data_IF_818274915964
#
_entry.id   IF_818274915964
#
_cell.length_a   1.000
_cell.length_b   1.000
_cell.length_c   1.000
_cell.angle_alpha   90.00
_cell.angle_beta   90.00
_cell.angle_gamma   90.00
#
_symmetry.space_group_name_H-M   'P 1'
#
loop_
_entity.id
_entity.type
_entity.pdbx_description
1 polymer ?
#
# COMPACT_ATOMS: atom_id res chain seq x y z
N UNK A 1 20.27 -11.53 6.72
CA UNK A 1 19.76 -11.30 5.24
C UNK A 1 19.74 -9.40 5.70
N UNK A 2 20.46 -8.60 5.31
CA UNK A 2 20.47 -6.92 5.16
C UNK A 2 19.19 -7.18 4.86
N UNK A 3 18.22 -6.26 5.62
CA UNK A 3 16.60 -5.31 5.36
C UNK A 3 17.36 -4.27 4.89
N UNK A 4 17.06 -3.82 3.16
CA UNK A 4 16.57 -2.92 2.79
C UNK A 4 15.42 -2.02 3.53
N UNK A 5 15.56 -0.56 4.00
CA UNK A 5 14.93 0.56 4.40
C UNK A 5 14.81 1.12 3.63
N UNK A 6 13.81 1.38 2.81
CA UNK A 6 13.92 2.90 2.34
C UNK A 6 13.99 3.97 3.23
N UNK A 7 14.56 5.41 3.24
CA UNK A 7 14.01 6.30 3.62
C UNK A 7 12.64 7.07 3.35
N UNK A 8 11.41 7.53 4.11
CA UNK A 8 10.47 8.07 3.72
C UNK A 8 10.47 8.95 2.36
N UNK A 9 11.19 10.09 2.09
CA UNK A 9 11.10 10.08 0.90
C UNK A 9 11.72 9.37 0.12
N UNK A 10 12.38 8.91 0.01
CA UNK A 10 12.28 7.54 -1.33
C UNK A 10 11.06 6.78 -1.87
N UNK A 11 10.60 6.30 -0.16
CA UNK A 11 9.26 5.93 -0.35
C UNK A 11 8.19 6.40 -0.68
N UNK A 12 7.92 7.90 -0.37
CA UNK A 12 6.92 8.57 -1.28
C UNK A 12 7.13 8.93 -3.03
N UNK A 13 8.05 8.50 -3.60
CA UNK A 13 7.94 8.82 -4.48
C UNK A 13 7.58 7.62 -5.33
N UNK A 14 7.91 6.35 -4.83
CA UNK A 14 7.27 5.43 -5.52
C UNK A 14 5.55 5.01 -5.97
N UNK A 15 5.45 4.33 -6.82
CA UNK A 15 4.06 3.99 -7.32
C UNK A 15 2.76 3.28 -6.45
N UNK A 16 1.95 4.09 -5.75
CA UNK A 16 0.64 3.27 -5.35
C UNK A 16 0.40 2.32 -6.17
N UNK A 17 -0.48 1.26 -5.64
CA UNK A 17 -0.54 -0.29 -6.54
C UNK A 17 -1.78 0.59 -7.89
N UNK A 18 -2.29 1.25 -7.75
CA UNK A 18 -3.99 2.04 -8.71
C UNK A 18 -2.71 2.58 -10.07
N UNK A 19 -1.95 3.38 -9.03
CA UNK A 19 -1.06 4.13 -10.49
C UNK A 19 -0.21 3.33 -11.16
N UNK A 20 0.33 2.66 -10.31
CA UNK A 20 0.93 1.56 -11.50
C UNK A 20 0.01 0.44 -12.58
N UNK A 21 -1.42 0.24 -12.34
CA UNK A 21 -1.63 -0.24 -13.39
C UNK A 21 -2.59 0.94 -14.52
N UNK A 22 -2.55 2.00 -13.68
CA UNK A 22 -3.23 3.26 -15.20
C UNK A 22 -2.07 3.43 -15.74
N UNK A 23 -0.23 3.03 -15.00
CA UNK A 23 0.53 3.52 -16.21
C UNK A 23 0.84 2.36 -17.26
N UNK A 24 0.71 1.51 -16.65
CA UNK A 24 0.83 -0.33 -17.42
C UNK A 24 -0.56 -0.51 -18.00
N UNK A 25 -1.92 -0.03 -18.20
CA UNK A 25 -3.05 0.29 -18.79
C UNK A 25 -2.84 -0.09 -20.39
N UNK A 26 -1.67 0.12 -21.18
CA UNK A 26 -1.93 0.72 -22.26
C UNK A 26 -0.94 -0.55 -23.00
N UNK A 27 -0.03 -1.49 -21.79
CA UNK A 27 0.59 -3.04 -22.33
C UNK A 27 -0.10 -3.48 -23.04
N UNK A 28 0.37 -4.59 -24.07
CA UNK A 28 -0.33 -5.55 -24.93
C UNK A 28 -0.17 -6.61 -23.06
N UNK A 29 -1.84 -7.53 -23.74
CA UNK A 29 -1.71 -8.88 -22.51
C UNK A 29 -2.38 -8.51 -21.49
N UNK A 30 -1.91 -9.43 -20.67
CA UNK A 30 -2.31 -9.46 -19.66
C UNK A 30 -1.15 -8.85 -18.46
N UNK A 31 -1.47 -7.12 -18.44
CA UNK A 31 -0.05 -6.77 -18.03
C UNK A 31 -0.54 -6.52 -16.16
N UNK A 32 -1.01 -7.10 -15.38
CA UNK A 32 -0.99 -7.17 -14.07
C UNK A 32 -0.67 -8.90 -13.80
N UNK A 33 -0.79 -9.68 -14.57
CA UNK A 33 0.25 -10.91 -14.53
C UNK A 33 1.39 -10.94 -14.57
N UNK A 34 1.88 -9.89 -16.00
CA UNK A 34 3.62 -9.75 -15.87
C UNK A 34 3.87 -8.80 -14.77
N UNK A 35 3.53 -7.85 -14.47
CA UNK A 35 3.81 -7.49 -12.94
C UNK A 35 3.34 -7.97 -12.02
N UNK A 36 3.21 -8.86 -12.24
CA UNK A 36 2.86 -10.30 -10.93
C UNK A 36 4.10 -10.92 -11.04
N UNK A 37 4.33 -11.18 -12.06
CA UNK A 37 5.70 -12.33 -12.83
C UNK A 37 6.97 -11.44 -12.29
N UNK A 38 7.22 -10.42 -12.74
CA UNK A 38 8.50 -8.94 -12.31
C UNK A 38 8.76 -9.32 -11.10
N UNK A 39 7.42 -8.86 -10.45
CA UNK A 39 7.28 -8.97 -8.59
C UNK A 39 8.11 -10.39 -7.99
N UNK A 40 7.58 -11.71 -8.33
CA UNK A 40 7.81 -12.85 -8.41
C UNK A 40 9.32 -12.96 -8.12
N UNK A 41 10.23 -12.71 -9.45
CA UNK A 41 11.24 -12.70 -9.97
C UNK A 41 11.95 -11.78 -9.12
N UNK A 42 11.80 -10.78 -8.69
CA UNK A 42 12.63 -9.23 -7.67
C UNK A 42 13.17 -8.48 -9.47
N UNK A 43 12.37 -8.70 -10.62
CA UNK A 43 12.42 -7.47 -11.24
C UNK A 43 12.26 -6.41 -11.01
N UNK A 44 11.03 -6.27 -10.19
CA UNK A 44 10.67 -4.91 -9.81
C UNK A 44 10.43 -5.22 -8.54
N UNK A 45 11.15 -4.18 -7.46
CA UNK A 45 10.22 -3.74 -6.25
C UNK A 45 9.46 -3.16 -5.82
N UNK A 46 9.05 -3.93 -4.45
CA UNK A 46 7.81 -3.10 -3.67
C UNK A 46 8.23 -3.04 -2.33
N UNK A 47 8.18 -1.70 -2.00
CA UNK A 47 8.22 -1.32 -0.18
C UNK A 47 6.97 -1.07 0.37
N UNK A 48 6.71 -1.57 1.46
CA UNK A 48 5.59 -1.26 2.41
C UNK A 48 6.26 0.04 3.38
N UNK A 49 4.76 0.89 3.24
CA UNK A 49 4.89 1.97 4.59
C UNK A 49 4.91 1.14 5.78
N UNK A 50 4.03 0.31 6.35
CA UNK A 50 4.27 -0.58 7.52
C UNK A 50 4.22 -1.84 7.42
N UNK A 51 4.99 -2.75 7.59
CA UNK A 51 4.62 -4.39 8.30
C UNK A 51 4.65 -4.57 9.42
N UNK A 52 3.83 -5.79 9.37
CA UNK A 52 3.20 -6.41 10.66
C UNK A 52 3.56 -7.88 10.92
N UNK A 53 3.92 -8.10 11.36
CA UNK A 53 4.61 -9.90 11.88
C UNK A 53 3.94 -10.21 13.59
N UNK A 54 3.69 -11.51 13.05
CA UNK A 54 3.21 -12.19 14.49
C UNK A 54 4.10 -12.74 14.80
N UNK A 55 4.55 -13.47 16.14
CA UNK A 55 5.51 -14.73 16.15
C UNK A 55 5.22 -15.45 16.51
N UNK A 56 5.43 -16.43 16.83
CA UNK A 56 5.20 -18.21 17.27
C UNK A 56 3.39 -18.21 18.37
N UNK A 57 3.97 -17.21 18.98
CA UNK A 57 2.48 -17.42 20.04
C UNK A 57 1.24 -16.57 19.29
N UNK A 58 1.40 -15.61 18.35
CA UNK A 58 0.24 -15.33 17.35
C UNK A 58 0.01 -13.56 18.14
N UNK A 59 1.06 -13.17 18.86
CA UNK A 59 1.41 -11.71 19.44
C UNK A 59 1.86 -10.96 18.71
N UNK A 60 1.36 -10.02 18.02
CA UNK A 60 1.90 -9.05 16.76
C UNK A 60 3.21 -8.34 17.54
N UNK A 61 4.20 -8.95 17.24
CA UNK A 61 5.45 -8.27 17.93
C UNK A 61 6.68 -7.18 17.39
N UNK A 62 6.13 -7.35 15.83
CA UNK A 62 7.53 -5.87 15.15
C UNK A 62 6.52 -5.26 14.02
N UNK A 63 7.13 -4.17 13.93
CA UNK A 63 6.54 -3.20 12.82
C UNK A 63 7.63 -2.31 12.68
N UNK A 64 7.99 -2.60 11.23
CA UNK A 64 8.90 -2.23 10.36
C UNK A 64 8.47 -0.92 9.30
N UNK A 65 8.87 -0.09 9.02
CA UNK A 65 8.56 1.09 8.16
C UNK A 65 9.82 0.83 6.41
N UNK A 66 8.93 1.16 5.88
CA UNK A 66 9.41 1.28 4.75
C UNK A 66 10.53 0.26 3.97
N UNK A 67 9.82 -0.83 4.43
CA UNK A 67 10.90 -2.06 4.37
C UNK A 67 10.23 -2.54 2.92
N UNK A 68 11.39 -2.58 1.81
CA UNK A 68 11.64 -3.48 1.07
C UNK A 68 11.76 -4.94 0.74
N UNK A 69 10.39 -5.60 0.32
CA UNK A 69 9.75 -6.82 0.07
C UNK A 69 10.61 -7.87 -0.63
N UNK A 70 11.36 -8.81 -0.15
CA UNK A 70 11.89 -10.00 -1.46
C UNK A 70 10.91 -10.28 -2.32
N UNK A 71 11.64 -10.75 -3.43
CA UNK A 71 10.52 -11.21 -4.21
C UNK A 71 10.01 -12.70 -3.72
N UNK A 72 10.48 -12.86 -2.86
CA UNK A 72 10.14 -14.71 -2.17
C UNK A 72 8.80 -14.33 -1.26
N UNK A 73 8.34 -13.15 -1.03
CA UNK A 73 7.45 -12.61 -0.30
C UNK A 73 6.29 -13.02 -1.40
N UNK A 74 6.23 -12.08 -2.64
CA UNK A 74 5.10 -12.52 -3.45
C UNK A 74 5.15 -13.32 -3.97
N UNK A 75 6.02 -14.62 -4.37
CA UNK A 75 5.55 -15.94 -4.21
C UNK A 75 4.93 -16.79 -3.64
N UNK A 76 4.77 -16.40 -2.06
CA UNK A 76 4.04 -17.08 -1.22
C UNK A 76 2.89 -16.07 -1.01
N UNK A 77 2.83 -14.98 -1.33
CA UNK A 77 1.13 -14.25 -0.60
C UNK A 77 -0.03 -14.55 -1.41
N UNK A 78 0.14 -15.66 -2.38
CA UNK A 78 -1.06 -16.08 -2.99
C UNK A 78 -1.08 -15.50 -4.31
N UNK A 79 -2.35 -15.95 -5.38
CA UNK A 79 -2.84 -15.05 -6.51
C UNK A 79 -3.06 -13.57 -6.74
N UNK A 80 -2.23 -12.49 -6.62
CA UNK A 80 -1.92 -11.27 -6.77
C UNK A 80 -2.63 -10.58 -7.57
N UNK A 81 -2.95 -11.49 -8.80
CA UNK A 81 -3.15 -10.77 -10.38
C UNK A 81 -5.06 -10.55 -9.84
N UNK A 82 -5.89 -11.28 -9.48
CA UNK A 82 -7.09 -11.43 -9.20
C UNK A 82 -7.60 -10.48 -7.78
N UNK A 83 -6.78 -10.31 -6.92
CA UNK A 83 -6.62 -9.18 -5.70
C UNK A 83 -6.90 -7.77 -6.14
N UNK A 84 -7.96 -7.49 -6.60
CA UNK A 84 -8.72 -6.34 -6.78
C UNK A 84 -8.85 -5.57 -5.39
N UNK A 85 -8.87 -5.59 -3.94
CA UNK A 85 -8.78 -5.12 -3.08
C UNK A 85 -7.07 -4.42 -2.89
N UNK A 86 -6.35 -5.47 -3.33
CA UNK A 86 -4.94 -4.96 -2.96
C UNK A 86 -4.28 -3.91 -4.06
N UNK A 87 -5.44 -4.04 -5.49
CA UNK A 87 -4.84 -3.09 -6.31
C UNK A 87 -5.79 -1.72 -6.01
N UNK A 88 -6.55 -1.73 -5.41
CA UNK A 88 -6.85 -0.61 -5.12
C UNK A 88 -6.68 0.62 -3.87
N UNK A 89 -6.51 -0.55 -2.58
CA UNK A 89 -5.64 0.06 -1.68
C UNK A 89 -4.12 -0.26 -1.19
N UNK A 90 -3.57 -0.86 -1.71
CA UNK A 90 -2.24 -1.53 -1.72
C UNK A 90 -2.08 -1.69 0.12
N UNK A 91 -2.87 -3.03 0.51
CA UNK A 91 -2.82 -3.51 1.67
C UNK A 91 -2.92 -5.45 0.86
N UNK A 92 -2.23 -6.12 1.85
CA UNK A 92 -1.79 -7.48 1.15
C UNK A 92 -1.17 -8.09 3.17
N UNK A 93 -1.79 -9.12 3.24
CA UNK A 93 -1.02 -9.92 3.93
C UNK A 93 -0.49 -11.16 3.10
N UNK A 94 1.13 -11.50 3.04
CA UNK A 94 1.68 -12.50 2.80
C UNK A 94 1.71 -13.59 3.54
N UNK A 95 1.84 -14.75 3.14
CA UNK A 95 1.95 -15.65 4.14
C UNK A 95 3.31 -16.89 3.45
N UNK A 96 4.41 -16.12 4.23
CA UNK A 96 5.99 -16.52 3.72
C UNK A 96 5.72 -17.80 4.99
N UNK A 97 6.43 -19.10 3.60
CA UNK A 97 6.62 -20.56 4.11
C UNK A 97 8.03 -20.12 4.72
N UNK A 98 8.53 -20.56 6.44
CA UNK A 98 9.90 -20.74 5.78
C UNK A 98 9.76 -22.30 5.48
N UNK A 99 11.47 -22.44 5.66
CA UNK A 99 11.38 -24.16 5.07
C UNK A 99 11.23 -24.94 6.26
N UNK A 100 10.13 -24.72 7.14
CA UNK A 100 9.85 -25.53 7.91
C UNK A 100 8.25 -25.93 7.87
N UNK A 101 7.52 -24.56 7.20
CA UNK A 101 5.97 -24.19 6.55
C UNK A 101 5.77 -23.54 8.31
N UNK A 102 6.33 -22.95 8.64
CA UNK A 102 6.00 -22.12 10.22
C UNK A 102 6.01 -20.58 10.32
N UNK A 103 6.18 -20.52 9.12
CA UNK A 103 6.61 -18.93 9.10
C UNK A 103 4.84 -17.73 8.84
N UNK A 104 4.74 -17.02 10.03
CA UNK A 104 2.99 -16.48 10.18
C UNK A 104 3.24 -15.40 9.14
N UNK A 105 2.01 -15.37 9.25
CA UNK A 105 1.66 -13.92 8.43
C UNK A 105 2.05 -12.80 8.32
N UNK A 106 2.55 -11.91 7.35
CA UNK A 106 3.22 -10.79 7.20
C UNK A 106 2.11 -9.49 6.39
N UNK A 107 1.78 -8.85 7.61
CA UNK A 107 0.37 -7.79 6.87
C UNK A 107 1.18 -6.84 6.58
N UNK A 108 1.31 -6.11 5.23
CA UNK A 108 1.93 -5.47 4.81
C UNK A 108 0.93 -4.19 4.37
N UNK A 109 0.87 -2.99 4.43
CA UNK A 109 0.40 -1.83 4.17
C UNK A 109 0.87 -0.81 3.37
N UNK A 110 0.38 -0.02 2.60
CA UNK A 110 0.66 0.67 1.64
C UNK A 110 1.91 0.53 0.94
N UNK A 111 1.78 -0.38 -0.30
CA UNK A 111 2.66 -1.17 -0.91
C UNK A 111 3.17 0.21 -1.45
N UNK A 112 3.67 0.15 -2.30
CA UNK A 112 4.33 0.87 -3.21
C UNK A 112 5.05 -0.15 -4.37
N UNK A 113 5.11 0.39 -5.61
CA UNK A 113 6.25 0.12 -6.41
C UNK A 113 7.06 0.55 -6.85
N UNK A 114 8.58 -0.03 -7.15
CA UNK A 114 9.49 1.07 -7.67
C UNK A 114 9.31 1.77 -8.89
N UNK A 115 9.42 2.75 -9.44
CA UNK A 115 8.73 3.59 -10.58
C UNK A 115 10.24 2.69 -11.59
N UNK A 116 11.58 2.56 -11.77
CA UNK A 116 12.07 2.22 -12.21
C UNK A 116 11.94 0.66 -12.77
N UNK A 117 11.99 -0.01 -12.17
CA UNK A 117 11.29 -1.36 -12.70
C UNK A 117 10.00 -1.39 -13.42
N UNK A 118 9.24 -0.42 -13.14
CA UNK A 118 8.14 -0.15 -14.01
C UNK A 118 8.28 0.12 -15.51
N UNK A 119 9.06 1.49 -15.47
CA UNK A 119 9.13 1.54 -16.42
C UNK A 119 10.21 1.00 -17.51
N UNK A 120 11.14 0.06 -17.14
CA UNK A 120 11.93 -1.11 -18.00
C UNK A 120 11.36 -2.01 -17.91
N UNK A 121 10.11 -2.01 -17.72
CA UNK A 121 8.27 -3.23 -18.23
C UNK A 121 7.98 -2.67 -19.25
N UNK A 122 7.44 -1.38 -19.32
CA UNK A 122 7.19 -0.44 -20.69
C UNK A 122 7.97 -0.31 -21.51
N UNK A 123 9.61 -0.13 -21.00
CA UNK A 123 10.60 -0.13 -22.60
C UNK A 123 9.98 -2.07 -22.85
N UNK A 124 10.93 -2.94 -22.29
CA UNK A 124 10.53 -4.12 -22.83
C UNK A 124 9.43 -4.52 -23.27
N UNK A 125 8.08 -3.58 -23.44
CA UNK A 125 6.99 -4.27 -23.90
C UNK A 125 6.43 -3.42 -25.21
N UNK A 126 8.08 -2.41 -25.61
CA UNK A 126 7.69 -1.88 -26.56
C UNK A 126 7.09 -0.68 -26.67
N UNK A 127 6.51 -0.17 -25.45
CA UNK A 127 5.48 1.20 -24.72
C UNK A 127 6.57 1.82 -24.30
N UNK A 128 5.77 3.50 -25.23
CA UNK A 128 6.90 4.35 -24.74
C UNK A 128 6.12 5.10 -23.58
N UNK A 129 7.36 5.06 -22.64
CA UNK A 129 6.64 6.14 -21.27
C UNK A 129 5.68 7.17 -21.76
N UNK A 130 4.25 7.03 -21.32
CA UNK A 130 3.48 8.37 -21.72
C UNK A 130 3.95 9.32 -20.39
N UNK A 131 4.50 9.53 -19.16
CA UNK A 131 5.25 10.56 -18.38
C UNK A 131 6.63 10.31 -18.67
N UNK A 132 7.17 11.24 -19.10
CA UNK A 132 8.73 11.51 -19.32
C UNK A 132 9.09 11.38 -17.31
N UNK A 133 9.50 10.26 -16.77
CA UNK A 133 9.70 10.39 -15.47
C UNK A 133 11.26 11.06 -15.66
N UNK A 134 11.49 12.23 -14.69
CA UNK A 134 12.70 13.03 -14.53
C UNK A 134 13.85 12.06 -13.95
N UNK A 135 13.37 10.64 -12.77
CA UNK A 135 14.53 9.33 -13.21
C UNK A 135 14.66 8.93 -13.55
N UNK A 136 13.93 8.35 -14.68
CA UNK A 136 14.13 7.35 -16.03
C UNK A 136 15.26 8.09 -16.90
N UNK A 137 15.07 9.64 -16.83
CA UNK A 137 16.02 10.55 -17.59
C UNK A 137 17.39 11.07 -17.08
N UNK A 138 17.35 10.56 -15.66
CA UNK A 138 18.34 10.60 -15.18
C UNK A 138 19.09 9.28 -15.05
N UNK A 139 18.35 8.13 -15.06
CA UNK A 139 19.00 6.59 -15.30
C UNK A 139 19.72 6.73 -16.75
N UNK A 140 19.05 7.10 -17.64
CA UNK A 140 19.44 7.57 -18.77
C UNK A 140 20.54 8.14 -19.29
N UNK A 141 20.81 8.97 -18.38
CA UNK A 141 21.67 10.16 -18.54
C UNK A 141 23.36 9.45 -17.61
N UNK A 142 23.10 8.84 -17.11
CA UNK A 142 23.94 8.14 -15.63
C UNK A 142 24.82 9.34 -14.81
N UNK A 143 23.73 9.85 -13.74
CA UNK A 143 24.38 10.76 -12.94
C UNK A 143 24.23 10.27 -11.50
N UNK A 144 25.66 10.93 -10.68
CA UNK A 144 25.81 10.99 -9.26
C UNK A 144 24.90 12.11 -9.14
N UNK A 145 24.30 12.00 -7.56
CA UNK A 145 23.54 13.30 -6.79
C UNK A 145 24.11 14.74 -7.06
N UNK A 146 23.16 15.74 -7.44
CA UNK A 146 23.27 16.89 -7.26
C UNK A 146 22.32 17.52 -6.50
N UNK A 147 22.55 17.77 -5.85
CA UNK A 147 21.55 18.82 -4.10
C UNK A 147 21.06 20.16 -4.70
N UNK A 148 19.89 20.15 -4.64
CA UNK A 148 19.03 21.31 -4.49
C UNK A 148 17.99 21.50 -5.93
N UNK A 149 16.85 21.02 -5.57
CA UNK A 149 15.40 21.85 -6.11
C UNK A 149 14.16 21.66 -4.69
N UNK A 150 13.73 22.35 -5.18
CA UNK A 150 12.55 22.99 -3.63
C UNK A 150 11.31 22.04 -3.73
N UNK A 151 10.80 22.72 -2.57
CA UNK A 151 9.60 21.69 -1.67
C UNK A 151 7.99 21.59 -2.20
N UNK A 152 7.69 21.17 -2.91
CA UNK A 152 6.33 21.30 -3.45
C UNK A 152 5.63 21.37 -1.98
N UNK A 153 4.72 22.22 -1.77
CA UNK A 153 3.73 22.48 -0.45
C UNK A 153 2.63 21.74 -0.72
N UNK A 154 2.51 21.11 0.19
CA UNK A 154 1.25 19.82 0.48
C UNK A 154 -0.16 20.33 0.41
N UNK A 155 -0.93 20.03 0.27
CA UNK A 155 -2.78 20.58 -0.19
C UNK A 155 -3.10 20.57 1.64
N UNK A 156 -3.74 21.40 1.60
CA UNK A 156 -4.49 21.83 3.07
C UNK A 156 -5.60 20.60 3.10
N UNK A 157 -5.65 19.88 4.13
CA UNK A 157 -6.52 18.62 4.60
C UNK A 157 -8.20 19.29 4.22
N UNK A 158 -8.55 20.41 3.79
CA UNK A 158 -9.87 20.74 3.38
C UNK A 158 -10.31 20.65 1.88
N UNK A 159 -9.27 20.23 1.52
CA UNK A 159 -9.61 20.39 -0.20
C UNK A 159 -9.36 18.79 -0.59
N UNK A 160 -9.37 17.83 -0.09
CA UNK A 160 -9.00 16.76 -0.41
C UNK A 160 -10.60 15.77 -0.64
N UNK A 161 -10.40 15.03 -1.61
CA UNK A 161 -12.35 14.47 -1.92
C UNK A 161 -12.39 13.42 -0.59
N UNK A 162 -13.74 13.17 -0.71
CA UNK A 162 -14.54 12.45 0.67
C UNK A 162 -14.30 10.70 -0.27
N UNK A 163 -13.87 10.39 1.05
CA UNK A 163 -13.36 8.58 0.48
C UNK A 163 -14.90 8.13 0.24
N UNK A 164 -15.53 7.08 -0.82
CA UNK A 164 -16.61 6.30 -1.69
C UNK A 164 -17.02 5.76 0.21
N UNK A 165 -18.33 5.63 0.13
CA UNK A 165 -19.16 4.87 1.54
C UNK A 165 -18.51 3.39 1.65
N UNK A 166 -18.29 2.66 -0.12
CA UNK A 166 -18.20 1.11 0.19
C UNK A 166 -17.06 0.84 0.74
N UNK A 167 -15.96 1.68 0.45
CA UNK A 167 -14.82 1.88 0.95
C UNK A 167 -14.18 2.15 2.36
N UNK A 168 -15.11 2.88 2.55
CA UNK A 168 -15.12 3.15 4.39
C UNK A 168 -15.31 2.25 5.26
N UNK A 169 -16.50 1.61 4.64
CA UNK A 169 -17.07 0.25 5.12
C UNK A 169 -16.41 -0.83 5.12
N UNK A 170 -15.53 -1.05 4.12
CA UNK A 170 -14.56 -1.72 3.85
C UNK A 170 -13.88 -2.01 4.83
N UNK A 171 -13.40 -0.69 5.12
CA UNK A 171 -12.23 -0.60 5.97
C UNK A 171 -12.26 -0.93 7.15
N UNK A 172 -14.31 -0.30 7.71
CA UNK A 172 -14.47 -0.54 9.20
C UNK A 172 -14.34 -1.78 9.12
N UNK A 173 -14.80 -2.69 8.69
CA UNK A 173 -15.22 -4.28 8.94
C UNK A 173 -14.17 -4.80 8.64
N UNK A 174 -12.65 -4.44 8.05
CA UNK A 174 -11.34 -4.53 8.25
C UNK A 174 -10.78 -4.35 9.50
N UNK A 175 -11.09 -3.10 9.73
CA UNK A 175 -10.25 -2.32 11.35
C UNK A 175 -11.55 -3.24 12.59
N UNK A 176 -12.26 -3.59 12.55
CA UNK A 176 -13.02 -3.81 13.54
C UNK A 176 -12.55 -5.60 13.82
N UNK A 177 -12.52 -6.47 12.67
CA UNK A 177 -11.99 -7.30 12.54
C UNK A 177 -10.36 -7.62 13.08
N UNK A 178 -9.77 -6.42 13.21
CA UNK A 178 -8.29 -7.37 12.67
C UNK A 178 -7.26 -6.19 13.86
N UNK A 179 -8.27 -5.12 14.37
CA UNK A 179 -7.51 -4.02 15.71
C UNK A 179 -7.87 -5.04 16.82
N UNK A 180 -6.36 -4.81 17.71
CA UNK A 180 -6.58 -5.20 18.86
C UNK A 180 -6.91 -4.84 19.78
N UNK A 181 -7.17 -3.36 19.64
CA UNK A 181 -8.15 -2.51 20.47
C UNK A 181 -9.45 -1.78 19.35
N UNK A 182 -10.21 -1.98 19.09
CA UNK A 182 -11.67 -0.65 18.53
C UNK A 182 -11.20 0.27 19.40
N UNK A 183 -10.46 1.59 19.12
CA UNK A 183 -10.83 2.72 19.96
C UNK A 183 -10.24 3.66 18.83
N UNK A 184 -10.95 4.96 19.16
CA UNK A 184 -11.41 5.65 17.98
C UNK A 184 -9.73 6.73 17.74
N UNK A 185 -8.96 7.02 18.43
CA UNK A 185 -7.83 7.28 18.03
C UNK A 185 -6.83 6.11 17.42
N UNK A 186 -7.55 4.88 17.45
CA UNK A 186 -6.58 3.75 16.55
C UNK A 186 -7.31 3.48 15.10
N UNK A 187 -8.12 4.14 14.94
CA UNK A 187 -9.03 4.28 13.70
C UNK A 187 -9.27 5.50 13.10
N UNK A 188 -9.00 6.85 13.56
CA UNK A 188 -8.55 7.65 12.99
C UNK A 188 -6.78 7.87 12.82
N UNK A 189 -6.10 6.89 13.87
CA UNK A 189 -4.53 6.65 13.07
C UNK A 189 -4.56 6.57 11.56
N UNK A 190 -5.50 4.83 11.69
CA UNK A 190 -5.69 3.79 10.32
C UNK A 190 -6.34 4.41 9.56
N UNK A 191 -7.21 5.15 9.37
CA UNK A 191 -7.59 6.10 8.18
C UNK A 191 -6.94 6.63 7.62
N UNK A 192 -6.78 7.61 8.58
CA UNK A 192 -5.34 8.48 7.95
C UNK A 192 -3.83 8.08 7.61
N UNK A 193 -4.16 7.12 7.76
CA UNK A 193 -2.91 6.31 7.19
C UNK A 193 -2.85 5.76 5.90
N UNK A 194 -4.09 5.03 5.72
CA UNK A 194 -4.79 4.26 4.62
C UNK A 194 -5.54 5.47 3.71
N UNK A 195 -5.86 6.27 3.63
CA UNK A 195 -6.41 7.23 3.13
C UNK A 195 -5.62 8.96 3.26
N UNK A 196 -4.89 8.76 3.21
CA UNK A 196 -3.77 10.10 3.17
C UNK A 196 -4.50 11.65 2.64
N UNK A 197 -5.03 11.17 0.85
CA UNK A 197 -5.58 11.92 -0.21
C UNK A 197 -6.92 12.16 0.03
N UNK A 198 -7.33 11.05 1.37
CA UNK A 198 -8.95 11.12 1.28
C UNK A 198 -9.33 12.37 2.75
N UNK A 199 -10.57 12.71 2.67
CA UNK A 199 -10.97 13.30 3.94
C UNK A 199 -11.91 12.14 4.34
N UNK A 200 -11.10 11.85 5.37
CA UNK A 200 -11.82 10.79 6.00
C UNK A 200 -12.38 11.41 7.68
N UNK A 201 -13.84 11.73 7.69
CA UNK A 201 -14.23 12.79 8.55
C UNK A 201 -14.24 11.74 9.66
N UNK A 202 -13.91 12.27 10.82
CA UNK A 202 -13.88 11.93 12.24
C UNK A 202 -15.44 11.41 12.75
N UNK A 203 -16.42 12.10 12.54
CA UNK A 203 -18.00 11.53 12.81
C UNK A 203 -17.93 10.36 12.35
N UNK A 204 -17.56 10.10 10.59
CA UNK A 204 -18.02 8.90 10.04
C UNK A 204 -16.76 7.91 10.90
N UNK A 205 -15.90 8.39 11.23
CA UNK A 205 -14.84 7.37 11.86
C UNK A 205 -15.72 6.57 12.88
N UNK A 206 -15.96 7.45 13.81
CA UNK A 206 -16.79 6.92 14.81
C UNK A 206 -17.72 6.01 14.57
N UNK A 207 -19.14 6.35 13.40
CA UNK A 207 -19.95 6.26 13.27
C UNK A 207 -19.68 4.72 12.78
N UNK A 208 -18.79 4.39 12.02
CA UNK A 208 -18.35 3.21 11.38
C UNK A 208 -17.66 2.40 12.34
N UNK A 209 -16.96 2.81 13.53
CA UNK A 209 -16.24 1.36 14.00
C UNK A 209 -17.30 1.21 15.47
N UNK A 210 -17.93 2.49 15.95
CA UNK A 210 -19.20 1.80 17.38
C UNK A 210 -20.33 2.11 16.56
N UNK A 211 -21.08 0.34 16.99
CA UNK A 211 -22.25 0.46 16.43
C UNK A 211 -23.00 1.46 17.57
N UNK A 212 -23.92 1.99 16.51
CA UNK A 212 -24.83 3.20 17.25
C UNK A 212 -25.90 2.34 18.25
N UNK A 213 -25.87 3.10 19.46
CA UNK A 213 -26.55 2.31 20.55
C UNK A 213 -28.27 2.07 20.25
N UNK A 214 -28.57 1.08 19.69
CA UNK A 214 -30.21 0.60 19.46
C UNK A 214 -30.77 0.81 20.77
N UNK A 215 -30.85 1.75 21.07
CA UNK A 215 -31.59 1.73 22.47
C UNK A 215 -32.09 3.13 23.06
N UNK A 216 -32.25 4.38 22.86
CA UNK A 216 -33.50 5.14 23.28
C UNK A 216 -34.70 5.16 22.39
N UNK A 217 -35.63 4.58 23.00
CA UNK A 217 -36.99 4.54 23.33
C UNK A 217 -37.24 6.39 23.66
N UNK A 218 -37.93 6.85 23.05
CA UNK A 218 -38.47 8.43 23.11
C UNK A 218 -39.41 8.24 24.26
N UNK A 219 -39.00 8.47 25.40
CA UNK A 219 -40.02 8.74 26.52
C UNK A 219 -41.09 9.36 26.14
N UNK A 220 -42.36 9.18 25.48
CA UNK A 220 -43.30 10.28 25.26
C UNK A 220 -44.00 10.34 27.30
N UNK A 221 -43.47 11.50 27.22
CA UNK A 221 -44.91 12.32 28.38
C UNK A 221 -46.49 12.23 27.91
#
# INVERSE_FOLDING_TARGET
MTIETLTSDEYETWLPPKLALDRISGMPGSHITELCRRLCSGDIQAASRRSLWKDSSGRLQAERFYEVHAAHLWKTGGNAAHDSQFWAVGTRQFNPKDRFGNAEPVECFGLRFDPVGIDLMLTDAGVAPRVKSPLAERVARGFTPSPSQPVHKTPRKQDLPVLPNQIAEAWADWFKGNAPRVTREAAEASAAHMFPNHNFNRDRIRDLIEPAKQGQRPKTK
#
